data_IF_055363877435
#
_entry.id   IF_055363877435
#
_cell.length_a   1.000
_cell.length_b   1.000
_cell.length_c   1.000
_cell.angle_alpha   90.00
_cell.angle_beta   90.00
_cell.angle_gamma   90.00
#
_symmetry.space_group_name_H-M   'P 1'
#
loop_
_entity.id
_entity.type
_entity.pdbx_description
1 polymer ?
#
# COMPACT_ATOMS: atom_id res chain seq x y z
N UNK A 1 -5.01 0.10 3.24
CA UNK A 1 -4.44 0.66 4.30
C UNK A 1 -4.75 1.53 5.12
N UNK A 2 -5.07 3.00 4.53
CA UNK A 2 -6.31 3.58 5.34
C UNK A 2 -7.10 3.55 6.31
N UNK A 3 -7.91 2.20 6.20
CA UNK A 3 -8.65 1.99 7.67
C UNK A 3 -7.95 1.30 8.43
N UNK A 4 -6.86 0.20 8.17
CA UNK A 4 -5.66 -0.54 8.82
C UNK A 4 -5.19 0.57 9.69
N UNK A 5 -4.60 1.78 9.28
CA UNK A 5 -3.69 3.20 9.46
C UNK A 5 -4.85 3.65 10.56
N UNK A 6 -5.90 4.18 10.36
CA UNK A 6 -6.50 4.75 11.70
C UNK A 6 -6.91 3.78 12.65
N UNK A 7 -6.97 2.17 12.48
CA UNK A 7 -7.95 1.22 13.44
C UNK A 7 -6.21 1.59 14.25
N UNK A 8 -4.93 1.27 13.96
CA UNK A 8 -3.79 1.65 14.53
C UNK A 8 -4.07 2.36 15.11
N UNK A 9 -4.00 3.74 14.82
CA UNK A 9 -3.74 5.19 15.46
C UNK A 9 -5.01 5.13 16.63
N UNK A 10 -6.10 4.56 16.83
CA UNK A 10 -6.82 4.49 17.79
C UNK A 10 -6.52 3.78 18.76
N UNK A 11 -6.33 3.01 18.57
CA UNK A 11 -5.41 1.63 19.10
C UNK A 11 -4.29 2.29 19.77
N UNK A 12 -3.17 3.03 19.11
CA UNK A 12 -1.93 3.30 19.97
C UNK A 12 -2.50 4.37 21.27
N UNK A 13 -3.88 5.20 20.79
CA UNK A 13 -4.07 6.49 21.63
C UNK A 13 -4.78 5.93 22.64
N UNK A 14 -5.56 4.88 22.84
CA UNK A 14 -5.85 4.15 23.48
C UNK A 14 -5.18 3.45 24.70
N UNK A 15 -4.20 3.32 24.28
CA UNK A 15 -3.10 2.59 24.99
C UNK A 15 -2.41 4.03 25.79
N UNK A 16 -2.33 4.76 25.43
CA UNK A 16 -1.56 5.93 25.83
C UNK A 16 -2.40 6.55 27.05
N UNK A 17 -3.91 6.23 26.47
CA UNK A 17 -5.14 6.97 27.57
C UNK A 17 -5.02 5.73 28.79
N UNK A 18 -5.23 4.75 28.81
CA UNK A 18 -5.60 3.61 29.51
C UNK A 18 -4.56 2.73 30.24
N UNK A 19 -3.44 2.89 29.71
CA UNK A 19 -1.86 2.39 30.18
C UNK A 19 -1.57 3.38 31.40
N UNK A 20 -1.36 3.36 32.77
CA UNK A 20 -0.81 4.14 33.86
C UNK A 20 0.59 4.16 32.98
N UNK A 21 1.49 4.89 33.43
CA UNK A 21 3.25 5.15 33.65
C UNK A 21 3.51 5.09 32.11
N UNK A 22 2.81 4.84 31.03
CA UNK A 22 3.27 4.52 29.35
C UNK A 22 3.80 5.89 28.55
N UNK A 23 2.90 7.16 29.08
CA UNK A 23 3.53 8.25 28.23
C UNK A 23 5.11 8.78 29.23
N UNK A 24 5.20 8.15 30.81
CA UNK A 24 6.29 8.18 31.23
C UNK A 24 7.33 7.82 31.30
N UNK A 25 6.95 6.30 30.70
CA UNK A 25 8.16 5.33 29.85
C UNK A 25 8.24 4.43 30.91
N UNK A 26 7.32 3.92 31.75
CA UNK A 26 7.33 3.62 33.38
C UNK A 26 6.38 2.15 33.29
N UNK A 27 6.03 1.48 31.95
CA UNK A 27 5.15 0.61 31.54
C UNK A 27 5.24 0.33 29.96
N UNK A 28 5.01 -1.01 29.48
CA UNK A 28 5.21 -1.62 28.19
C UNK A 28 3.69 -1.09 27.72
N UNK A 29 3.94 -1.09 26.30
CA UNK A 29 2.98 -1.15 25.35
C UNK A 29 2.59 -2.23 24.98
N UNK A 30 1.42 -2.47 24.74
CA UNK A 30 0.52 -4.06 24.14
C UNK A 30 0.73 -3.36 22.81
N UNK A 31 2.02 -4.22 22.25
CA UNK A 31 2.65 -4.87 21.15
C UNK A 31 2.06 -5.95 20.31
N UNK A 32 1.32 -6.56 21.11
CA UNK A 32 -0.14 -7.85 20.66
C UNK A 32 -0.69 -7.61 20.00
N UNK A 33 -1.59 -6.55 20.49
CA UNK A 33 -2.84 -5.83 20.10
C UNK A 33 -2.28 -4.89 18.56
N UNK A 34 -1.60 -3.98 18.49
CA UNK A 34 -0.91 -3.58 17.17
C UNK A 34 -0.65 -4.84 16.01
N UNK A 35 -0.13 -5.56 16.56
CA UNK A 35 0.20 -6.88 15.70
C UNK A 35 -0.98 -7.73 15.20
N UNK A 36 -1.74 -7.61 15.90
CA UNK A 36 -2.84 -8.43 15.52
C UNK A 36 -3.99 -7.61 14.81
N UNK A 37 -4.19 -6.15 14.72
CA UNK A 37 -4.85 -5.29 13.80
C UNK A 37 -3.79 -5.76 12.40
N UNK A 38 -2.80 -5.18 12.77
CA UNK A 38 -2.24 -5.52 11.48
C UNK A 38 -2.38 -6.29 10.31
N UNK A 39 -2.17 -7.71 10.82
CA UNK A 39 -2.38 -9.20 10.15
C UNK A 39 -3.36 -9.18 9.82
N UNK A 40 -4.47 -9.20 11.23
CA UNK A 40 -5.81 -9.04 10.44
C UNK A 40 -6.49 -8.26 9.01
N UNK A 41 -6.15 -7.07 9.29
CA UNK A 41 -6.17 -6.18 8.34
C UNK A 41 -5.80 -6.78 6.97
N UNK A 42 -4.55 -6.85 6.89
CA UNK A 42 -3.60 -7.11 5.70
C UNK A 42 -4.17 -8.58 5.19
N UNK A 43 -4.22 -10.01 5.88
CA UNK A 43 -4.77 -11.06 5.46
C UNK A 43 -6.61 -10.51 5.21
N UNK A 44 -7.30 -9.94 5.80
CA UNK A 44 -8.88 -9.77 5.02
C UNK A 44 -8.51 -9.19 3.68
N UNK A 45 -7.79 -7.86 3.37
CA UNK A 45 -7.61 -7.06 2.75
C UNK A 45 -6.82 -7.54 1.55
N UNK A 46 -6.14 -8.59 1.69
CA UNK A 46 -5.17 -8.75 0.39
C UNK A 46 -5.90 -9.52 -0.34
N UNK A 47 -7.24 -10.47 0.31
CA UNK A 47 -7.96 -11.33 -0.64
C UNK A 47 -8.49 -10.93 -1.92
N UNK A 48 -8.99 -9.54 -1.64
CA UNK A 48 -9.75 -8.72 -3.19
C UNK A 48 -9.14 -8.57 -4.42
N UNK A 49 -7.94 -7.94 -4.19
CA UNK A 49 -7.11 -7.65 -5.29
C UNK A 49 -6.41 -9.03 -5.96
N UNK A 50 -6.10 -9.58 -4.92
CA UNK A 50 -6.01 -11.29 -5.63
C UNK A 50 -6.99 -12.08 -6.56
N UNK A 51 -8.18 -11.91 -5.99
CA UNK A 51 -9.35 -12.61 -7.13
C UNK A 51 -9.20 -11.37 -7.84
N UNK A 52 -9.70 -10.52 -7.73
CA UNK A 52 -9.44 -9.77 -8.97
C UNK A 52 -8.44 -10.15 -10.55
N UNK A 53 -7.21 -10.45 -9.81
CA UNK A 53 -6.37 -10.91 -10.48
C UNK A 53 -6.52 -11.96 -11.39
N UNK A 54 -6.63 -12.63 -10.97
CA UNK A 54 -7.35 -14.30 -11.10
C UNK A 54 -8.16 -14.46 -11.87
N UNK A 55 -9.30 -13.67 -11.51
CA UNK A 55 -10.65 -13.79 -12.33
C UNK A 55 -10.91 -13.34 -13.62
N UNK A 56 -10.29 -11.62 -13.16
CA UNK A 56 -10.06 -11.26 -14.73
C UNK A 56 -10.12 -11.52 -16.31
N UNK A 57 -8.80 -12.24 -16.30
CA UNK A 57 -8.45 -12.98 -17.22
C UNK A 57 -9.84 -13.59 -17.82
N UNK A 58 -9.98 -14.56 -17.10
CA UNK A 58 -11.25 -15.75 -17.12
C UNK A 58 -12.58 -14.85 -18.11
N UNK A 59 -13.42 -14.34 -17.16
CA UNK A 59 -14.11 -13.12 -17.27
C UNK A 59 -13.80 -13.18 -18.54
N UNK A 60 -13.17 -11.79 -18.90
CA UNK A 60 -12.75 -11.41 -20.50
C UNK A 60 -12.25 -12.01 -21.21
N UNK A 61 -11.82 -13.27 -21.03
CA UNK A 61 -11.46 -14.33 -22.29
C UNK A 61 -12.70 -15.11 -22.94
N UNK A 62 -13.44 -15.73 -22.01
CA UNK A 62 -14.37 -16.77 -22.12
C UNK A 62 -15.67 -15.27 -22.23
N UNK A 63 -15.76 -14.25 -22.06
CA UNK A 63 -17.16 -13.89 -22.65
C UNK A 63 -17.01 -12.54 -23.67
N UNK A 64 -15.66 -12.10 -23.91
CA UNK A 64 -15.40 -11.04 -24.64
C UNK A 64 -14.81 -11.55 -25.57
N UNK A 65 -14.07 -12.81 -25.66
CA UNK A 65 -12.76 -13.32 -26.99
C UNK A 65 -11.56 -13.40 -26.13
N UNK A 66 -10.63 -13.49 -27.57
CA UNK A 66 -9.48 -13.47 -27.09
C UNK A 66 -8.47 -11.95 -27.50
N UNK A 67 -9.44 -11.37 -28.74
CA UNK A 67 -8.36 -10.02 -29.06
C UNK A 67 -9.29 -9.25 -27.81
N UNK A 68 -10.38 -9.33 -26.83
CA UNK A 68 -10.63 -8.29 -25.69
C UNK A 68 -9.64 -8.45 -24.53
N UNK A 69 -9.52 -9.73 -24.37
CA UNK A 69 -8.48 -9.89 -23.36
C UNK A 69 -6.72 -9.33 -23.26
N UNK A 70 -6.69 -9.30 -24.68
CA UNK A 70 -5.70 -8.75 -25.39
C UNK A 70 -5.05 -7.57 -25.48
N UNK A 71 -6.57 -6.33 -25.23
CA UNK A 71 -6.61 -5.32 -25.46
C UNK A 71 -6.52 -4.81 -23.53
N UNK A 72 -7.36 -5.56 -22.47
CA UNK A 72 -7.44 -5.48 -21.60
C UNK A 72 -5.76 -5.62 -20.81
N UNK A 73 -5.00 -6.83 -21.55
CA UNK A 73 -3.90 -6.88 -20.79
C UNK A 73 -2.33 -5.69 -21.49
N UNK A 74 -2.99 -5.53 -22.43
CA UNK A 74 -2.04 -4.39 -23.17
C UNK A 74 -2.17 -3.18 -22.09
N UNK A 75 -3.81 -2.62 -22.24
CA UNK A 75 -4.21 -1.24 -21.43
C UNK A 75 -3.81 -1.07 -20.36
N UNK A 76 -4.15 -2.50 -19.45
CA UNK A 76 -3.70 -2.98 -18.03
C UNK A 76 -2.20 -2.47 -17.67
N UNK A 77 -0.82 -3.01 -18.86
CA UNK A 77 0.10 -3.30 -18.91
C UNK A 77 0.65 -1.51 -18.54
N UNK A 78 -0.03 -0.72 -19.59
CA UNK A 78 0.25 0.67 -19.79
C UNK A 78 -0.51 1.61 -18.95
N UNK A 79 -1.05 1.44 -17.79
CA UNK A 79 -1.72 1.74 -16.46
C UNK A 79 -1.06 1.51 -15.52
N UNK A 80 -0.58 0.38 -15.73
CA UNK A 80 0.10 -0.23 -14.30
C UNK A 80 1.16 0.35 -14.01
N UNK A 81 2.17 0.51 -15.31
CA UNK A 81 3.60 0.89 -15.43
C UNK A 81 3.67 2.15 -15.33
N UNK A 82 2.49 2.99 -15.72
CA UNK A 82 2.56 4.35 -14.86
C UNK A 82 2.11 4.57 -13.43
N UNK A 83 1.94 4.19 -13.31
CA UNK A 83 1.29 4.33 -11.81
C UNK A 83 1.93 3.52 -10.91
N UNK A 84 2.81 2.71 -11.49
CA UNK A 84 3.85 2.15 -10.15
C UNK A 84 4.91 2.80 -10.42
N UNK A 85 5.40 3.59 -11.08
CA UNK A 85 6.52 4.28 -11.71
C UNK A 85 6.21 5.79 -10.87
N UNK A 86 4.88 5.85 -11.37
CA UNK A 86 4.92 7.89 -10.39
C UNK A 86 4.20 7.39 -8.70
N UNK A 87 3.84 6.00 -8.51
CA UNK A 87 3.41 5.88 -6.54
C UNK A 87 5.00 5.92 -5.93
N UNK A 88 6.06 5.11 -6.87
CA UNK A 88 7.18 4.34 -6.04
C UNK A 88 8.40 5.85 -6.16
N UNK A 89 8.02 6.71 -7.51
CA UNK A 89 9.10 8.27 -7.16
C UNK A 89 8.31 9.04 -5.92
N UNK A 90 7.21 9.07 -5.96
CA UNK A 90 6.77 10.26 -5.52
C UNK A 90 6.66 9.76 -3.94
N UNK A 91 6.30 8.83 -3.57
CA UNK A 91 6.33 8.24 -1.75
C UNK A 91 8.18 8.03 -2.11
N UNK A 92 8.91 7.80 -2.40
CA UNK A 92 10.52 8.12 -2.23
C UNK A 92 10.77 9.46 -2.36
N UNK A 93 10.21 10.40 -2.98
CA UNK A 93 10.40 12.21 -2.81
C UNK A 93 9.91 12.12 -1.34
N UNK A 94 9.20 12.28 -1.09
CA UNK A 94 7.99 12.82 0.32
C UNK A 94 9.36 11.89 1.61
N UNK A 95 9.47 10.67 1.28
CA UNK A 95 10.28 10.30 2.60
C UNK A 95 11.83 10.89 2.34
N UNK A 96 12.12 10.99 1.51
CA UNK A 96 13.71 11.44 1.23
C UNK A 96 13.62 12.98 1.85
N UNK A 97 12.83 13.99 1.12
CA UNK A 97 11.97 15.49 1.80
C UNK A 97 12.40 15.09 3.67
N UNK A 98 11.19 14.39 4.13
CA UNK A 98 11.44 14.56 5.45
C UNK A 98 12.81 14.09 5.79
N UNK A 99 13.41 13.17 5.33
CA UNK A 99 14.76 12.77 5.67
C UNK A 99 15.99 13.85 5.84
N UNK A 100 15.71 14.89 4.21
CA UNK A 100 16.72 16.12 4.31
C UNK A 100 16.40 17.26 5.70
N UNK A 101 15.02 17.15 5.94
CA UNK A 101 14.60 18.11 7.39
C UNK A 101 15.25 17.96 8.41
N UNK A 102 14.99 16.26 8.61
CA UNK A 102 15.46 15.62 9.77
C UNK A 102 17.04 15.94 10.08
N UNK A 103 18.14 15.73 9.06
CA UNK A 103 18.99 16.09 9.09
C UNK A 103 19.58 18.09 8.94
N UNK A 104 18.70 18.36 9.56
CA UNK A 104 18.72 20.08 9.68
C UNK A 104 18.81 21.10 8.75
N UNK A 105 18.56 20.55 7.52
CA UNK A 105 18.42 21.19 6.38
C UNK A 105 17.58 22.21 6.64
N UNK A 106 16.17 22.50 6.55
CA UNK A 106 15.28 22.87 6.77
C UNK A 106 14.71 23.26 8.24
N UNK A 107 15.73 23.34 8.99
CA UNK A 107 15.02 23.77 10.51
C UNK A 107 14.92 22.30 11.93
N UNK A 108 15.17 21.19 10.99
CA UNK A 108 15.03 20.21 11.48
C UNK A 108 14.21 19.39 12.40
N UNK A 109 14.05 18.25 13.11
CA UNK A 109 13.15 17.63 13.51
C UNK A 109 11.77 18.66 15.08
N UNK A 110 10.82 18.51 14.43
CA UNK A 110 9.81 19.06 15.65
C UNK A 110 9.64 20.52 14.84
N UNK A 111 10.03 21.04 13.87
CA UNK A 111 9.21 22.32 13.38
C UNK A 111 8.18 22.00 12.53
N UNK A 112 6.88 23.24 11.85
CA UNK A 112 6.06 23.02 11.34
C UNK A 112 6.23 22.43 9.79
N UNK A 113 7.88 22.89 9.13
CA UNK A 113 8.15 21.97 8.34
C UNK A 113 8.64 21.00 8.15
N UNK A 114 9.15 20.19 9.23
CA UNK A 114 8.95 18.87 9.79
C UNK A 114 7.51 18.37 9.75
N UNK A 115 6.80 18.57 10.27
CA UNK A 115 5.70 18.27 10.60
C UNK A 115 4.86 17.78 8.99
N UNK A 116 5.23 18.90 8.33
CA UNK A 116 4.44 18.72 7.09
C UNK A 116 4.65 17.87 5.78
N UNK A 117 6.65 17.58 5.82
CA UNK A 117 6.95 16.78 5.75
C UNK A 117 6.83 15.12 6.01
N UNK A 118 6.20 15.21 7.36
CA UNK A 118 6.09 13.48 7.63
C UNK A 118 4.49 13.67 7.43
N UNK A 119 3.53 14.57 7.26
CA UNK A 119 2.39 14.25 6.52
C UNK A 119 2.36 13.84 5.39
N UNK A 120 3.45 14.55 4.38
CA UNK A 120 3.22 13.82 2.67
C UNK A 120 4.17 12.42 2.58
N UNK A 121 5.09 12.13 3.87
CA UNK A 121 6.00 10.67 4.15
C UNK A 121 4.59 9.36 3.98
N UNK A 122 3.56 10.19 5.22
CA UNK A 122 2.44 9.20 5.34
C UNK A 122 1.63 9.23 4.56
N UNK A 123 1.30 9.90 3.63
CA UNK A 123 0.42 9.84 2.08
C UNK A 123 1.22 9.08 1.45
N UNK A 124 2.52 9.09 1.01
CA UNK A 124 3.78 8.28 0.47
C UNK A 124 3.96 7.10 0.39
N UNK A 125 4.07 6.55 2.16
CA UNK A 125 4.04 4.94 2.65
C UNK A 125 2.91 4.01 1.96
N UNK A 126 1.67 4.22 1.84
CA UNK A 126 0.57 3.30 0.58
C UNK A 126 0.86 3.29 -0.42
N UNK A 127 1.82 4.56 -0.81
CA UNK A 127 2.29 5.15 -2.46
C UNK A 127 3.18 3.75 -3.14
N UNK A 128 4.32 3.90 -2.00
CA UNK A 128 5.57 3.24 -2.41
C UNK A 128 5.82 2.22 -1.66
N UNK A 129 5.14 1.12 -0.72
CA UNK A 129 5.73 0.20 0.00
C UNK A 129 4.19 -0.79 -0.21
N UNK A 130 3.01 -0.57 -0.70
CA UNK A 130 2.23 -1.45 -0.65
C UNK A 130 1.77 -1.22 -2.53
N UNK A 131 0.77 -0.08 -3.16
CA UNK A 131 0.33 -0.04 -4.24
C UNK A 131 1.05 0.02 -5.35
N UNK A 132 2.04 0.62 -5.04
CA UNK A 132 2.84 1.01 -6.09
C UNK A 132 3.94 -0.26 -6.56
N UNK A 133 4.43 -0.94 -5.65
CA UNK A 133 5.21 -2.54 -6.00
C UNK A 133 3.86 -3.64 -6.86
N UNK A 134 2.87 -3.76 -6.13
CA UNK A 134 1.64 -4.32 -6.05
C UNK A 134 1.54 -4.15 -7.58
N UNK A 135 1.27 -3.35 -8.39
CA UNK A 135 0.81 -2.81 -9.74
C UNK A 135 1.65 -4.33 -10.89
N UNK A 136 3.12 -4.13 -10.53
CA UNK A 136 3.58 -4.80 -11.29
C UNK A 136 3.26 -6.40 -11.46
N UNK A 137 3.40 -7.12 -9.55
CA UNK A 137 2.59 -8.15 -9.68
C UNK A 137 1.25 -8.81 -10.09
N UNK A 138 -0.11 -7.41 -10.33
CA UNK A 138 -0.49 -7.48 -10.57
C UNK A 138 -0.76 -7.95 -11.86
N UNK A 139 0.28 -7.15 -12.91
CA UNK A 139 0.07 -7.67 -14.51
C UNK A 139 0.62 -8.79 -14.86
N UNK A 140 1.58 -9.37 -14.12
CA UNK A 140 2.21 -10.60 -14.44
C UNK A 140 0.95 -11.23 -14.15
N UNK A 141 0.88 -11.76 -13.11
CA UNK A 141 -0.17 -12.57 -12.86
C UNK A 141 -1.49 -12.38 -13.91
N UNK A 142 -2.13 -11.35 -14.33
CA UNK A 142 -2.95 -11.90 -15.18
C UNK A 142 -2.71 -12.33 -16.49
N UNK A 143 -1.56 -11.99 -16.71
CA UNK A 143 -0.69 -12.01 -17.95
C UNK A 143 -0.28 -13.93 -17.63
N UNK A 144 -0.18 -14.18 -16.94
CA UNK A 144 0.15 -15.80 -16.50
C UNK A 144 -0.96 -16.20 -16.96
N UNK A 145 -1.85 -16.27 -16.11
CA UNK A 145 -3.48 -16.08 -16.26
C UNK A 145 -4.01 -16.65 -17.50
N UNK A 146 -3.69 -15.38 -18.14
CA UNK A 146 -3.67 -15.37 -19.41
C UNK A 146 -3.67 -16.66 -20.72
N UNK A 147 -2.36 -16.60 -20.11
CA UNK A 147 -1.13 -17.56 -21.08
C UNK A 147 -1.96 -18.70 -20.88
N UNK A 148 -1.97 -19.32 -19.48
CA UNK A 148 -2.74 -20.54 -19.21
C UNK A 148 -4.25 -20.83 -19.90
N UNK A 149 -4.87 -19.82 -19.77
CA UNK A 149 -6.36 -20.19 -20.19
C UNK A 149 -6.65 -20.21 -22.31
N UNK A 150 -5.32 -19.27 -22.77
CA UNK A 150 -5.40 -19.05 -24.01
C UNK A 150 -5.74 -20.13 -24.64
N UNK A 151 -5.21 -21.25 -24.65
CA UNK A 151 -6.03 -22.84 -25.63
C UNK A 151 -7.36 -22.90 -24.86
N UNK A 152 -7.89 -22.80 -24.30
CA UNK A 152 -9.26 -22.52 -23.72
C UNK A 152 -10.38 -21.79 -24.42
N UNK A 153 -9.69 -20.72 -24.61
CA UNK A 153 -10.34 -19.35 -25.64
C UNK A 153 -10.37 -19.31 -27.20
#
# INVERSE_FOLDING_TARGET
VGDAAFEMINEIRRQFKEIPGLLEGNAEPDTAKCIDIATSAALKKMLIPGVIAVSAPPLVGFILGPESLGGMLAGGLLACVLMALFMANAGGAWDNAKKYIEKGNLGGKGTDTHAAAVVGDTVGDPFKDTSGPSMNILINVMAIVSLVIAPLL
#
